data_IF_345606327101
#
_entry.id   IF_345606327101
#
_cell.length_a   1.000
_cell.length_b   1.000
_cell.length_c   1.000
_cell.angle_alpha   90.00
_cell.angle_beta   90.00
_cell.angle_gamma   90.00
#
_symmetry.space_group_name_H-M   'P 1'
#
loop_
_entity.id
_entity.type
_entity.pdbx_description
1 polymer ?
#
# COMPACT_ATOMS: atom_id res chain seq x y z
N UNK A 1 -14.15 -28.30 -8.32
CA UNK A 1 -13.16 -27.03 -8.73
C UNK A 1 -13.41 -27.30 -10.19
N UNK A 2 -14.24 -26.64 -10.93
CA UNK A 2 -15.05 -26.76 -12.09
C UNK A 2 -13.42 -26.43 -12.78
N UNK A 3 -13.42 -27.25 -14.49
CA UNK A 3 -12.02 -26.58 -15.54
C UNK A 3 -11.77 -25.16 -15.36
N UNK A 4 -13.10 -24.30 -15.71
CA UNK A 4 -13.02 -22.97 -15.80
C UNK A 4 -12.43 -22.10 -14.80
N UNK A 5 -12.92 -22.67 -13.40
CA UNK A 5 -12.28 -21.84 -12.08
C UNK A 5 -10.72 -21.91 -12.59
N UNK A 6 -9.96 -23.42 -12.71
CA UNK A 6 -8.56 -23.59 -12.59
C UNK A 6 -8.08 -22.35 -14.03
N UNK A 7 -8.53 -23.05 -15.22
CA UNK A 7 -8.17 -21.77 -16.22
C UNK A 7 -8.23 -20.10 -15.76
N UNK A 8 -9.38 -19.85 -15.14
CA UNK A 8 -8.88 -18.45 -14.33
C UNK A 8 -8.41 -18.51 -13.63
N UNK A 9 -7.94 -19.11 -12.55
CA UNK A 9 -6.92 -19.10 -11.60
C UNK A 9 -5.07 -18.71 -12.24
N UNK A 10 -5.08 -19.91 -13.30
CA UNK A 10 -3.73 -19.66 -14.31
C UNK A 10 -3.31 -18.27 -14.77
N UNK A 11 -4.66 -17.57 -15.40
CA UNK A 11 -5.09 -16.38 -16.12
C UNK A 11 -4.30 -15.38 -14.73
N UNK A 12 -5.26 -15.10 -13.84
CA UNK A 12 -4.75 -14.19 -13.18
C UNK A 12 -3.19 -14.10 -12.80
N UNK A 13 -2.57 -14.93 -12.14
CA UNK A 13 -1.35 -15.50 -11.82
C UNK A 13 -0.33 -15.02 -13.19
N UNK A 14 -0.71 -14.67 -14.39
CA UNK A 14 0.23 -14.59 -15.35
C UNK A 14 -0.05 -13.29 -15.24
N UNK A 15 -1.46 -12.70 -14.88
CA UNK A 15 -1.86 -11.35 -14.88
C UNK A 15 -0.95 -10.74 -13.62
N UNK A 16 -1.02 -10.85 -12.56
CA UNK A 16 0.16 -10.43 -11.59
C UNK A 16 1.20 -10.59 -11.87
N UNK A 17 1.32 -11.58 -12.42
CA UNK A 17 3.30 -12.14 -12.76
C UNK A 17 3.79 -10.71 -13.64
N UNK A 18 2.82 -10.34 -14.89
CA UNK A 18 2.81 -9.07 -15.90
C UNK A 18 2.92 -7.88 -14.71
N UNK A 19 2.07 -7.53 -13.95
CA UNK A 19 1.82 -6.39 -13.33
C UNK A 19 3.26 -6.08 -12.53
N UNK A 20 3.55 -7.23 -11.49
CA UNK A 20 4.74 -6.68 -11.11
C UNK A 20 5.74 -6.92 -12.13
N UNK A 21 6.09 -7.49 -12.54
CA UNK A 21 7.17 -7.57 -14.34
C UNK A 21 7.27 -5.75 -14.54
N UNK A 22 5.88 -5.19 -14.46
CA UNK A 22 5.73 -3.63 -15.18
C UNK A 22 6.50 -3.20 -14.10
N UNK A 23 5.93 -3.02 -13.10
CA UNK A 23 6.30 -1.95 -11.96
C UNK A 23 7.65 -2.10 -11.45
N UNK A 24 8.27 -3.42 -11.55
CA UNK A 24 9.77 -3.14 -11.41
C UNK A 24 10.61 -3.05 -12.70
N UNK A 25 10.11 -3.21 -13.94
CA UNK A 25 10.56 -2.63 -15.04
C UNK A 25 10.99 -0.96 -15.00
N UNK A 26 9.72 -0.19 -14.47
CA UNK A 26 9.50 1.24 -14.50
C UNK A 26 10.03 1.79 -13.23
N UNK A 27 9.78 1.14 -12.51
CA UNK A 27 10.90 1.92 -10.84
C UNK A 27 11.84 1.24 -10.24
N UNK A 28 12.18 -0.15 -10.57
CA UNK A 28 13.22 -0.69 -10.43
C UNK A 28 14.58 0.00 -10.14
N UNK A 29 14.86 1.06 -10.80
CA UNK A 29 16.06 2.14 -11.17
C UNK A 29 16.32 2.79 -9.86
N UNK A 30 15.17 2.99 -9.10
CA UNK A 30 15.18 3.90 -7.62
C UNK A 30 16.15 3.49 -6.47
N UNK A 31 16.88 1.88 -6.61
CA UNK A 31 17.77 1.37 -6.26
C UNK A 31 19.14 2.41 -6.04
N UNK A 32 19.60 3.03 -7.94
CA UNK A 32 20.50 3.95 -7.78
C UNK A 32 20.32 5.21 -7.27
N UNK A 33 19.29 5.54 -6.94
CA UNK A 33 18.73 7.40 -6.39
C UNK A 33 19.00 7.33 -4.86
N UNK A 34 18.85 8.83 -4.39
CA UNK A 34 19.26 9.03 -3.22
C UNK A 34 18.64 9.88 -2.78
N UNK A 35 18.39 10.29 -1.39
CA UNK A 35 17.57 11.17 -1.09
C UNK A 35 17.54 12.61 -1.37
N UNK A 36 16.61 13.14 -1.54
CA UNK A 36 15.95 14.14 -1.97
C UNK A 36 16.24 15.21 -0.87
N UNK A 37 16.67 16.71 -1.29
CA UNK A 37 17.01 18.02 -0.27
C UNK A 37 15.40 18.77 -0.02
N UNK A 38 14.49 17.48 0.91
CA UNK A 38 13.28 17.89 1.23
C UNK A 38 12.71 17.36 2.46
N UNK A 39 11.47 16.78 2.64
CA UNK A 39 11.00 15.86 3.63
C UNK A 39 12.10 14.76 3.96
N UNK A 40 12.43 13.91 3.55
CA UNK A 40 13.31 12.91 3.41
C UNK A 40 14.86 13.30 4.36
N UNK A 41 15.01 14.46 4.72
CA UNK A 41 16.25 15.33 5.98
C UNK A 41 15.61 15.06 6.99
N UNK A 42 13.84 15.55 7.41
CA UNK A 42 13.23 15.10 8.66
C UNK A 42 13.15 13.95 8.50
N UNK A 43 12.55 13.49 7.80
CA UNK A 43 11.85 12.20 8.04
C UNK A 43 12.69 11.14 8.58
N UNK A 44 14.08 10.87 7.96
CA UNK A 44 14.68 9.48 7.66
C UNK A 44 16.28 9.99 8.20
N UNK A 45 17.04 10.56 6.83
CA UNK A 45 18.13 11.01 7.24
C UNK A 45 19.27 11.89 8.55
N UNK A 46 18.45 12.82 9.02
CA UNK A 46 18.70 13.88 9.82
C UNK A 46 17.59 13.18 11.30
N UNK A 47 17.05 12.32 11.31
CA UNK A 47 16.15 11.49 11.97
C UNK A 47 16.05 10.84 13.21
N UNK A 48 16.90 10.72 14.52
CA UNK A 48 17.89 9.94 15.50
C UNK A 48 16.57 9.10 15.60
N UNK A 49 15.49 9.13 16.03
CA UNK A 49 14.17 8.13 16.52
C UNK A 49 14.02 7.08 15.42
N UNK A 50 14.15 7.45 14.10
CA UNK A 50 13.89 6.39 12.79
C UNK A 50 15.24 5.80 13.36
N UNK A 51 16.76 6.86 13.17
CA UNK A 51 17.79 5.88 12.68
C UNK A 51 18.29 4.96 14.13
N UNK A 52 17.30 4.90 15.19
CA UNK A 52 17.87 4.19 15.84
C UNK A 52 16.92 3.03 16.02
N UNK A 53 16.48 2.68 14.94
CA UNK A 53 15.49 1.45 14.76
C UNK A 53 14.28 1.28 15.67
N UNK A 54 13.78 -0.13 16.07
CA UNK A 54 12.49 -0.28 16.30
C UNK A 54 12.71 -0.75 17.99
N UNK A 55 12.38 0.28 18.88
CA UNK A 55 12.50 0.17 20.22
C UNK A 55 11.33 0.86 20.72
N UNK A 56 11.64 0.49 22.27
CA UNK A 56 9.91 0.75 22.84
C UNK A 56 9.62 2.03 22.67
N UNK A 57 11.04 3.19 23.49
CA UNK A 57 11.32 4.08 22.91
C UNK A 57 10.66 5.18 22.14
N UNK A 58 11.13 4.30 20.73
CA UNK A 58 10.76 4.81 19.43
C UNK A 58 8.98 4.94 19.15
N UNK A 59 8.82 3.50 19.52
CA UNK A 59 7.33 3.40 18.96
C UNK A 59 6.39 3.87 19.71
N UNK A 60 6.61 4.40 21.52
CA UNK A 60 6.20 5.51 22.21
C UNK A 60 5.71 6.54 21.27
N UNK A 61 7.26 6.97 20.92
CA UNK A 61 7.22 8.30 20.37
C UNK A 61 6.24 8.19 19.05
N UNK A 62 6.91 7.36 17.99
CA UNK A 62 5.83 7.64 16.76
C UNK A 62 4.68 7.30 17.38
N UNK A 63 3.80 7.11 17.95
CA UNK A 63 2.33 7.01 18.57
C UNK A 63 2.13 8.01 19.16
N UNK A 64 3.01 9.32 19.80
CA UNK A 64 2.58 10.10 20.67
C UNK A 64 3.20 11.44 20.16
N UNK A 65 3.69 11.59 18.59
CA UNK A 65 4.59 13.09 17.94
C UNK A 65 3.68 13.62 16.79
N UNK A 66 3.49 14.79 16.94
CA UNK A 66 3.27 15.27 15.75
C UNK A 66 4.53 15.42 15.27
N UNK A 67 5.50 15.35 14.65
CA UNK A 67 6.59 15.62 14.00
C UNK A 67 6.16 16.07 12.81
N UNK A 68 6.74 17.23 12.28
CA UNK A 68 6.33 17.78 11.28
C UNK A 68 5.07 18.16 11.24
N UNK A 69 4.52 18.17 12.30
CA UNK A 69 2.97 18.54 11.31
C UNK A 69 1.52 17.68 11.58
N UNK A 70 2.48 15.90 11.48
CA UNK A 70 1.84 14.71 10.82
C UNK A 70 1.66 13.83 11.72
N UNK A 71 0.39 13.15 11.74
CA UNK A 71 0.79 11.64 12.90
C UNK A 71 0.47 11.11 11.66
N UNK A 72 1.35 10.10 11.88
CA UNK A 72 1.79 8.94 11.08
C UNK A 72 1.91 7.74 11.71
N UNK A 73 2.06 7.02 12.82
CA UNK A 73 3.15 6.23 13.59
C UNK A 73 3.23 4.58 12.66
N UNK A 74 2.16 4.54 12.16
CA UNK A 74 2.89 3.25 11.20
C UNK A 74 4.02 3.82 10.28
N UNK A 75 3.99 4.76 9.59
CA UNK A 75 5.22 5.34 8.59
C UNK A 75 5.92 5.28 9.31
N UNK A 76 6.46 5.04 11.00
CA UNK A 76 7.81 6.13 11.40
C UNK A 76 8.20 4.44 11.64
N UNK A 77 6.98 3.67 12.33
CA UNK A 77 7.80 2.47 12.42
C UNK A 77 8.19 1.15 11.19
N UNK A 78 7.32 1.50 9.90
CA UNK A 78 8.04 1.45 9.05
C UNK A 78 9.28 1.07 8.51
N UNK A 79 10.01 2.87 8.68
CA UNK A 79 11.38 2.95 8.48
C UNK A 79 12.02 2.75 10.07
N UNK A 80 11.62 2.48 10.84
CA UNK A 80 12.51 2.16 11.65
C UNK A 80 13.08 0.35 11.89
N UNK A 81 11.49 -0.38 11.23
CA UNK A 81 11.67 -1.55 11.32
C UNK A 81 13.06 -2.13 10.03
N UNK A 82 12.88 -0.87 8.68
CA UNK A 82 13.38 -0.85 7.53
C UNK A 82 14.76 -0.87 7.82
N UNK A 83 15.26 0.13 8.75
CA UNK A 83 17.06 0.93 9.08
C UNK A 83 17.69 -0.07 10.46
N UNK A 84 16.35 -1.31 10.77
CA UNK A 84 17.41 -2.04 11.87
C UNK A 84 17.39 -2.70 10.92
N UNK A 85 16.84 -3.47 9.68
CA UNK A 85 17.22 -4.90 8.85
C UNK A 85 18.10 -4.56 7.79
N UNK A 86 18.10 -3.07 7.02
CA UNK A 86 18.57 -2.69 5.60
C UNK A 86 19.43 -1.72 5.80
N UNK A 87 19.83 -0.83 6.83
CA UNK A 87 20.32 0.25 7.04
C UNK A 87 19.57 1.57 6.06
N UNK A 88 20.01 2.67 6.55
CA UNK A 88 19.85 3.96 5.57
C UNK A 88 20.33 4.32 4.06
N UNK A 89 20.44 2.89 3.62
CA UNK A 89 20.73 3.39 2.76
C UNK A 89 19.18 3.77 0.99
N UNK A 90 19.24 5.19 0.71
CA UNK A 90 17.80 5.50 0.15
C UNK A 90 17.49 4.47 -0.84
N UNK A 91 18.42 3.74 -1.75
CA UNK A 91 18.00 2.66 -2.76
C UNK A 91 17.28 1.38 -1.98
N UNK A 92 17.41 1.03 -1.02
CA UNK A 92 16.58 0.12 -0.08
C UNK A 92 15.10 0.24 0.53
N UNK A 93 15.24 1.80 0.89
CA UNK A 93 13.78 2.30 1.09
C UNK A 93 13.06 2.15 0.12
N UNK A 94 13.41 3.19 -1.13
CA UNK A 94 12.43 3.01 -2.53
C UNK A 94 12.18 1.78 -2.65
N UNK A 95 13.45 0.69 -3.17
CA UNK A 95 12.68 -0.53 -3.45
C UNK A 95 11.46 -1.04 -2.86
N UNK A 96 11.04 -0.48 -1.39
CA UNK A 96 10.25 -1.31 -0.71
C UNK A 96 9.04 -0.57 -0.64
N UNK A 97 9.05 0.82 -1.32
CA UNK A 97 8.38 1.71 -1.96
C UNK A 97 7.62 1.14 -3.12
N UNK A 98 8.50 0.95 -4.12
CA UNK A 98 8.46 0.13 -5.35
C UNK A 98 7.63 -1.58 -4.75
N UNK A 99 7.77 -2.21 -3.79
CA UNK A 99 6.97 -3.07 -3.66
C UNK A 99 5.63 -2.94 -2.97
N UNK A 100 5.60 -1.87 -2.08
CA UNK A 100 4.19 -1.68 -1.91
C UNK A 100 3.41 -1.04 -2.75
N UNK A 101 3.76 -0.33 -3.92
CA UNK A 101 3.09 -0.26 -4.89
C UNK A 101 2.85 -1.42 -5.86
N UNK A 102 3.78 -2.27 -6.09
CA UNK A 102 3.88 -3.50 -6.63
C UNK A 102 2.35 -4.27 -5.83
N UNK A 103 2.30 -4.36 -4.66
CA UNK A 103 1.61 -5.69 -3.71
C UNK A 103 -0.48 -4.75 -3.81
N UNK A 104 0.29 -3.09 -3.93
CA UNK A 104 -1.27 -2.22 -4.34
C UNK A 104 -1.88 -2.42 -5.28
N UNK A 105 -0.92 -2.64 -6.72
CA UNK A 105 -1.33 -2.70 -7.79
C UNK A 105 -1.88 -3.94 -8.18
N UNK A 106 -2.02 -5.16 -7.24
CA UNK A 106 -2.09 -6.42 -7.41
C UNK A 106 -3.26 -6.37 -6.47
N UNK A 107 -3.92 -5.77 -5.20
CA UNK A 107 -4.67 -5.82 -4.51
C UNK A 107 -5.50 -5.26 -5.50
N UNK A 108 -5.52 -3.92 -6.00
CA UNK A 108 -6.58 -3.35 -6.91
C UNK A 108 -7.03 -4.77 -8.08
N UNK A 109 -6.09 -4.96 -8.69
CA UNK A 109 -6.41 -5.87 -9.98
C UNK A 109 -7.47 -7.39 -9.39
N UNK A 110 -6.94 -7.55 -8.03
CA UNK A 110 -7.99 -8.62 -7.17
C UNK A 110 -9.58 -8.18 -7.24
N UNK A 111 -9.17 -7.04 -6.11
CA UNK A 111 -10.52 -6.61 -5.96
C UNK A 111 -11.28 -5.83 -7.03
N UNK A 112 -10.98 -5.46 -8.15
CA UNK A 112 -11.72 -4.99 -9.56
C UNK A 112 -12.01 -6.26 -10.00
N UNK A 113 -11.38 -7.45 -10.47
CA UNK A 113 -11.56 -9.07 -10.81
C UNK A 113 -12.78 -9.22 -10.32
N UNK A 114 -12.60 -9.56 -8.79
CA UNK A 114 -13.64 -10.17 -7.98
C UNK A 114 -14.86 -9.32 -8.25
N UNK A 115 -15.34 -7.67 -8.32
CA UNK A 115 -16.80 -7.06 -8.10
C UNK A 115 -16.84 -7.05 -9.64
N UNK A 116 -16.05 -7.19 -10.63
CA UNK A 116 -16.84 -7.34 -11.96
C UNK A 116 -16.77 -8.58 -13.07
N UNK A 117 -15.97 -9.70 -12.87
CA UNK A 117 -15.97 -10.43 -13.37
C UNK A 117 -15.23 -10.11 -14.26
N UNK A 118 -14.40 -9.77 -14.42
CA UNK A 118 -13.99 -9.38 -16.11
C UNK A 118 -12.76 -8.67 -15.61
N UNK A 119 -11.64 -9.58 -16.22
CA UNK A 119 -10.14 -10.02 -15.61
C UNK A 119 -9.50 -9.21 -16.77
N UNK A 120 -9.91 -9.00 -17.83
CA UNK A 120 -9.09 -8.38 -18.81
C UNK A 120 -9.78 -6.47 -18.44
N UNK A 121 -10.68 -5.89 -17.93
CA UNK A 121 -11.02 -4.64 -17.66
C UNK A 121 -10.28 -4.21 -16.05
N UNK A 122 -9.97 -5.20 -15.69
CA UNK A 122 -9.28 -5.16 -14.34
C UNK A 122 -7.58 -4.63 -14.35
N UNK A 123 -7.21 -5.78 -14.85
CA UNK A 123 -5.31 -5.78 -15.51
C UNK A 123 -5.71 -4.70 -16.30
N UNK A 124 -6.19 -4.01 -17.07
CA UNK A 124 -5.70 -2.70 -18.18
C UNK A 124 -5.77 -1.69 -16.95
N UNK A 125 -7.01 -1.64 -15.56
CA UNK A 125 -6.88 -0.68 -14.79
C UNK A 125 -5.47 -0.32 -13.84
N UNK A 126 -5.55 -1.57 -13.46
CA UNK A 126 -4.40 -1.74 -12.72
C UNK A 126 -3.30 -1.56 -13.15
N UNK A 127 -3.20 -1.55 -14.68
CA UNK A 127 -1.65 -1.73 -15.29
C UNK A 127 -1.87 0.10 -15.83
N UNK A 128 -3.16 0.91 -15.88
CA UNK A 128 -2.81 2.27 -15.94
C UNK A 128 -2.37 2.84 -14.30
N UNK A 129 -2.84 2.03 -13.41
CA UNK A 129 -2.47 2.55 -12.16
C UNK A 129 -1.06 2.26 -11.62
N UNK A 130 -0.59 0.75 -12.13
CA UNK A 130 1.01 0.88 -11.95
C UNK A 130 1.75 2.05 -12.86
N UNK A 131 1.08 2.57 -13.71
CA UNK A 131 2.32 3.31 -14.88
C UNK A 131 1.93 4.72 -14.96
N UNK A 132 1.03 5.09 -14.28
CA UNK A 132 0.57 6.33 -13.79
C UNK A 132 1.26 7.40 -13.63
N UNK A 133 2.34 8.46 -14.17
CA UNK A 133 2.72 9.67 -14.19
C UNK A 133 2.65 9.71 -12.74
N UNK A 134 1.29 10.52 -12.39
CA UNK A 134 1.62 11.20 -11.05
C UNK A 134 1.83 9.97 -9.91
N UNK A 135 1.96 9.08 -9.39
CA UNK A 135 2.50 7.52 -8.76
C UNK A 135 4.13 8.01 -8.82
N UNK A 136 4.61 9.08 -9.89
CA UNK A 136 6.26 8.99 -9.86
C UNK A 136 6.53 8.98 -8.46
N UNK A 137 5.63 10.55 -7.69
CA UNK A 137 6.14 11.50 -6.76
C UNK A 137 6.15 10.26 -5.42
N UNK A 138 4.73 9.52 -5.74
CA UNK A 138 4.27 8.75 -4.02
C UNK A 138 5.61 7.21 -4.45
N UNK A 139 6.10 6.67 -5.34
CA UNK A 139 6.99 5.73 -5.10
C UNK A 139 8.30 5.82 -5.31
N UNK A 140 8.72 6.99 -6.10
CA UNK A 140 10.04 7.40 -6.22
C UNK A 140 10.87 8.14 -5.60
N UNK A 141 9.73 8.40 -4.14
CA UNK A 141 10.17 9.55 -3.72
C UNK A 141 10.41 8.56 -1.83
N UNK A 142 11.48 8.57 -1.20
CA UNK A 142 11.18 7.78 0.75
C UNK A 142 10.59 8.98 1.09
N UNK A 143 10.45 9.78 1.58
CA UNK A 143 9.34 10.40 2.10
C UNK A 143 7.53 9.89 2.13
N UNK A 144 7.23 10.00 0.74
CA UNK A 144 6.20 9.10 0.12
C UNK A 144 5.84 7.78 0.70
N UNK A 145 6.87 7.43 1.60
CA UNK A 145 6.77 5.83 1.83
C UNK A 145 4.84 5.79 2.69
N UNK A 146 4.42 7.15 3.11
CA UNK A 146 3.71 6.87 3.91
C UNK A 146 2.04 7.34 2.91
N UNK A 147 2.46 7.52 1.82
CA UNK A 147 1.01 7.41 0.76
C UNK A 147 1.01 6.10 -0.06
N UNK A 148 2.96 5.25 -0.61
CA UNK A 148 2.52 3.79 -0.70
C UNK A 148 1.40 2.93 0.42
N UNK A 149 1.93 2.77 1.46
CA UNK A 149 1.86 2.27 2.86
C UNK A 149 0.35 2.55 2.84
N UNK A 150 0.08 3.66 3.10
CA UNK A 150 -1.56 4.25 3.36
C UNK A 150 -2.42 3.49 2.20
N UNK A 151 -2.43 3.56 0.81
CA UNK A 151 -2.74 2.93 -0.25
C UNK A 151 -2.67 1.40 -0.29
N UNK A 152 -1.68 0.91 0.01
CA UNK A 152 -1.53 -0.49 0.40
C UNK A 152 -2.53 -1.18 1.44
N UNK A 153 -3.00 -0.14 2.55
CA UNK A 153 -3.88 -0.77 3.57
C UNK A 153 -5.11 -0.41 3.04
N UNK A 154 -5.37 0.85 2.31
CA UNK A 154 -6.48 1.01 1.88
C UNK A 154 -6.92 0.13 0.64
N UNK A 155 -6.11 -0.26 -0.36
CA UNK A 155 -6.43 -1.80 -1.30
C UNK A 155 -6.97 -2.75 -0.52
N UNK A 156 -6.17 -3.20 0.72
CA UNK A 156 -6.30 -4.31 1.27
C UNK A 156 -8.09 -4.08 2.22
N UNK A 157 -8.30 -2.87 2.53
CA UNK A 157 -9.25 -2.76 3.18
C UNK A 157 -10.53 -3.08 2.18
N UNK A 158 -10.32 -2.22 0.97
CA UNK A 158 -11.33 -2.67 0.18
C UNK A 158 -11.46 -4.37 -0.41
N UNK A 159 -10.30 -5.27 -0.20
CA UNK A 159 -10.38 -6.72 -1.14
C UNK A 159 -11.17 -7.12 0.19
N UNK A 160 -11.11 -6.95 1.57
CA UNK A 160 -11.66 -7.55 2.59
C UNK A 160 -12.64 -7.15 3.08
N UNK A 161 -13.47 -5.58 3.13
CA UNK A 161 -14.80 -5.35 2.77
C UNK A 161 -15.75 -6.06 1.59
N UNK A 162 -15.26 -6.49 0.73
CA UNK A 162 -15.76 -7.00 -0.42
C UNK A 162 -16.26 -8.62 0.13
N UNK A 163 -15.22 -9.12 0.40
CA UNK A 163 -15.29 -10.62 1.41
C UNK A 163 -16.37 -10.43 2.53
N UNK A 164 -16.35 -9.44 3.11
CA UNK A 164 -17.15 -9.61 4.16
C UNK A 164 -18.50 -9.61 3.71
N UNK A 165 -18.77 -8.14 2.38
CA UNK A 165 -19.95 -8.66 2.08
C UNK A 165 -20.20 -9.78 1.41
N UNK A 166 -19.29 -10.74 0.45
CA UNK A 166 -19.75 -12.16 0.29
C UNK A 166 -20.38 -12.59 0.81
N UNK A 167 -20.04 -12.82 2.53
CA UNK A 167 -19.66 -14.14 3.25
C UNK A 167 -19.93 -13.43 4.78
N UNK A 168 -20.69 -12.41 4.92
CA UNK A 168 -21.37 -11.59 5.74
C UNK A 168 -20.28 -11.98 7.41
N UNK A 169 -18.94 -12.56 7.41
CA UNK A 169 -17.94 -13.10 7.89
C UNK A 169 -17.68 -11.61 8.89
N UNK A 170 -17.68 -11.70 10.78
CA UNK A 170 -17.34 -10.92 11.37
C UNK A 170 -16.09 -11.12 11.25
N UNK A 171 -15.12 -12.01 11.01
CA UNK A 171 -13.60 -11.77 10.71
C UNK A 171 -13.12 -10.80 9.59
N UNK A 172 -13.83 -11.15 8.22
CA UNK A 172 -13.32 -10.08 7.54
C UNK A 172 -13.55 -8.56 7.84
N UNK A 173 -14.95 -8.46 8.84
CA UNK A 173 -15.15 -7.29 9.00
C UNK A 173 -14.51 -6.57 10.28
N UNK A 174 -13.80 -7.72 10.96
CA UNK A 174 -12.64 -6.76 12.20
C UNK A 174 -11.35 -6.55 11.37
N UNK A 175 -11.09 -7.96 10.52
CA UNK A 175 -9.90 -7.62 9.25
C UNK A 175 -10.06 -6.40 8.54
N UNK A 176 -11.05 -5.81 8.05
CA UNK A 176 -11.22 -4.45 7.12
C UNK A 176 -10.86 -3.15 8.07
N UNK A 177 -11.82 -3.59 9.23
CA UNK A 177 -11.43 -2.07 9.86
C UNK A 177 -9.97 -2.55 10.34
N UNK A 178 -9.35 -3.64 11.08
CA UNK A 178 -7.74 -2.91 11.48
C UNK A 178 -6.93 -2.70 10.36
N UNK A 179 -7.02 -3.49 8.99
CA UNK A 179 -6.81 -2.43 7.94
C UNK A 179 -6.64 -1.35 7.66
N UNK A 180 -8.42 -0.60 7.87
CA UNK A 180 -8.40 0.90 8.01
C UNK A 180 -7.57 1.45 9.15
N UNK A 181 -7.88 1.01 10.15
CA UNK A 181 -7.16 1.55 11.09
C UNK A 181 -5.60 2.15 11.13
N UNK A 182 -4.60 0.91 10.46
CA UNK A 182 -3.62 0.53 10.25
C UNK A 182 -3.08 1.78 9.31
N UNK A 183 -3.89 2.00 8.33
CA UNK A 183 -4.20 2.95 7.28
C UNK A 183 -4.24 4.27 7.65
N UNK A 184 -5.36 4.78 8.85
CA UNK A 184 -5.09 5.98 9.45
C UNK A 184 -3.98 6.32 9.62
N UNK A 185 -2.84 5.66 10.51
CA UNK A 185 -1.81 5.44 10.99
C UNK A 185 -0.94 5.92 9.77
N UNK A 186 -1.43 5.12 8.88
CA UNK A 186 0.00 5.75 7.75
C UNK A 186 -0.21 6.59 6.96
N UNK A 187 -1.48 7.40 6.84
CA UNK A 187 -1.36 8.65 6.75
C UNK A 187 -3.21 9.01 6.67
N UNK A 188 -3.39 10.16 7.71
CA UNK A 188 -4.59 10.61 8.17
C UNK A 188 -6.03 11.06 6.63
N UNK A 189 -5.00 10.67 5.48
CA UNK A 189 -6.27 11.13 4.16
C UNK A 189 -7.45 10.07 4.40
N UNK A 190 -6.64 8.91 4.82
CA UNK A 190 -7.58 7.26 4.56
C UNK A 190 -9.23 7.61 6.05
N UNK A 191 -9.31 8.97 6.37
CA UNK A 191 -10.61 8.73 6.36
C UNK A 191 -11.63 9.43 5.86
N UNK A 192 -11.32 9.82 4.61
CA UNK A 192 -11.93 9.43 3.19
C UNK A 192 -12.61 8.07 2.91
N UNK A 193 -11.38 7.46 3.10
CA UNK A 193 -12.28 5.56 2.83
C UNK A 193 -13.51 4.88 2.89
N UNK A 194 -14.26 5.49 4.14
CA UNK A 194 -15.62 5.01 4.63
C UNK A 194 -16.46 5.79 3.30
N UNK A 195 -16.19 6.83 2.67
CA UNK A 195 -17.34 7.38 1.56
C UNK A 195 -16.97 6.10 0.14
N UNK A 196 -15.86 6.19 0.27
CA UNK A 196 -15.63 5.02 -0.68
C UNK A 196 -16.38 3.50 -0.48
N UNK A 197 -16.20 3.16 1.13
CA UNK A 197 -17.24 1.82 1.31
C UNK A 197 -18.60 1.96 0.92
N UNK A 198 -18.69 3.17 0.86
CA UNK A 198 -20.54 3.34 0.81
C UNK A 198 -21.07 3.37 -0.42
N UNK A 199 -19.94 4.04 -0.92
CA UNK A 199 -20.12 3.64 -2.61
C UNK A 199 -20.07 2.61 -3.28
N UNK A 200 -19.17 1.45 -2.71
CA UNK A 200 -19.14 0.19 -2.88
C UNK A 200 -19.96 0.02 -2.91
N UNK A 201 -21.27 0.16 -1.37
CA UNK A 201 -22.18 -0.88 -1.16
C UNK A 201 -23.05 -0.40 -2.28
N UNK A 202 -23.42 0.83 -2.52
CA UNK A 202 -24.25 1.11 -3.50
C UNK A 202 -24.05 0.39 -5.09
N UNK A 203 -22.65 0.72 -5.56
CA UNK A 203 -22.22 -0.53 -6.71
C UNK A 203 -20.30 -0.95 -6.41
N UNK A 204 -19.87 -1.87 -6.44
CA UNK A 204 -20.74 -2.81 -7.16
C UNK A 204 -21.56 -3.84 -6.32
N UNK A 205 -21.71 -3.71 -4.72
CA UNK A 205 -22.08 -4.74 -3.84
C UNK A 205 -23.16 -4.64 -3.88
N UNK A 206 -24.21 -3.79 -4.42
CA UNK A 206 -25.60 -3.75 -4.29
C UNK A 206 -26.27 -3.69 -3.03
N UNK A 207 -26.26 -3.10 -2.06
CA UNK A 207 -26.36 -3.57 -0.84
C UNK A 207 -26.94 -1.68 0.26
#
# INVERSE_FOLDING_TARGET
MTRENLKRGYVNKILILILVAIVFAVYGQVVTHDFIFYDDQVYVKDNPRVLTGFTLDNIIWAFSSIHDHNWFPLTWISYMLHIQFFGSAPGAILLENVALHAISTILLFMFLERNTGSAWRSVTVAALFALHPLHVESVAWVSERKDVLSTFFWMLTLNLHARYAEQRSRRYYLLSLGAFFLGLMAKPMLVTLPLVMLLMDYWPLHR
#
